data_IF_797556519133
#
_entry.id   IF_797556519133
#
_cell.length_a   1.000
_cell.length_b   1.000
_cell.length_c   1.000
_cell.angle_alpha   90.00
_cell.angle_beta   90.00
_cell.angle_gamma   90.00
#
_symmetry.space_group_name_H-M   'P 1'
#
loop_
_entity.id
_entity.type
_entity.pdbx_description
1 polymer ?
#
# COMPACT_ATOMS: atom_id res chain seq x y z
N UNK A 1 -15.67 -7.38 3.48
CA UNK A 1 -15.28 -7.24 1.79
C UNK A 1 -16.84 -6.75 1.46
N UNK A 2 -16.54 -5.30 0.69
CA UNK A 2 -17.72 -5.25 -0.22
C UNK A 2 -17.81 -6.14 -1.08
N UNK A 3 -19.45 -6.22 -1.71
CA UNK A 3 -19.69 -7.07 -3.07
C UNK A 3 -19.02 -6.30 -4.25
N UNK A 4 -17.78 -7.16 -4.45
CA UNK A 4 -17.53 -7.72 -6.00
C UNK A 4 -18.52 -7.75 -6.93
N UNK A 5 -19.14 -6.91 -8.19
CA UNK A 5 -19.88 -7.03 -8.93
C UNK A 5 -19.78 -8.78 -9.52
N UNK A 6 -21.13 -9.40 -9.51
CA UNK A 6 -20.92 -10.77 -9.95
C UNK A 6 -21.54 -11.07 -10.95
N UNK A 7 -20.73 -12.02 -12.04
CA UNK A 7 -21.27 -11.89 -13.52
C UNK A 7 -22.05 -13.03 -13.73
N UNK A 8 -23.49 -12.82 -13.01
CA UNK A 8 -24.33 -13.88 -13.40
C UNK A 8 -25.42 -13.34 -14.14
N UNK A 9 -25.36 -13.46 -15.60
CA UNK A 9 -26.72 -13.59 -16.05
C UNK A 9 -26.57 -14.65 -17.55
N UNK A 10 -27.38 -15.76 -17.30
CA UNK A 10 -27.61 -16.52 -18.07
C UNK A 10 -26.53 -17.77 -18.31
N UNK A 11 -26.84 -19.29 -17.70
CA UNK A 11 -27.55 -20.14 -18.77
C UNK A 11 -27.80 -21.23 -17.41
N UNK A 12 -28.92 -21.52 -17.50
CA UNK A 12 -29.24 -23.31 -17.23
C UNK A 12 -29.18 -23.97 -18.20
N UNK A 13 -28.10 -25.24 -17.78
CA UNK A 13 -27.83 -26.37 -18.42
C UNK A 13 -27.27 -27.18 -17.73
N UNK A 14 -28.35 -28.60 -17.47
CA UNK A 14 -27.94 -29.83 -17.12
C UNK A 14 -26.54 -30.53 -17.67
N UNK A 15 -25.83 -31.00 -17.27
CA UNK A 15 -25.47 -32.27 -17.88
C UNK A 15 -24.44 -32.81 -16.89
N UNK A 16 -24.80 -34.31 -16.46
CA UNK A 16 -24.33 -35.25 -15.63
C UNK A 16 -23.41 -35.99 -15.55
N UNK A 17 -21.95 -35.61 -15.04
CA UNK A 17 -20.66 -36.66 -15.11
C UNK A 17 -20.23 -36.93 -13.37
N UNK A 18 -20.30 -38.01 -13.36
CA UNK A 18 -19.47 -38.38 -11.86
C UNK A 18 -18.31 -38.61 -11.91
N UNK A 19 -17.98 -37.67 -10.88
CA UNK A 19 -16.50 -37.79 -10.19
C UNK A 19 -16.53 -37.04 -8.74
N UNK A 20 -15.19 -37.31 -8.08
CA UNK A 20 -15.33 -37.26 -6.55
C UNK A 20 -15.48 -35.80 -6.33
N UNK A 21 -16.72 -35.73 -6.04
CA UNK A 21 -16.39 -33.94 -5.89
C UNK A 21 -16.67 -33.92 -4.73
N UNK A 22 -15.91 -33.40 -3.84
CA UNK A 22 -15.87 -31.96 -2.34
C UNK A 22 -17.34 -31.55 -3.33
N UNK A 23 -18.29 -31.52 -2.84
CA UNK A 23 -19.83 -30.65 -3.03
C UNK A 23 -19.28 -29.31 -2.50
N UNK A 24 -19.00 -28.47 -3.11
CA UNK A 24 -18.66 -27.22 -2.92
C UNK A 24 -19.89 -26.30 -2.27
N UNK A 25 -19.80 -25.70 -1.11
CA UNK A 25 -20.93 -24.98 -0.49
C UNK A 25 -20.60 -23.68 -0.56
N UNK A 26 -21.75 -22.87 -1.30
CA UNK A 26 -21.72 -21.41 -1.28
C UNK A 26 -21.93 -20.59 0.21
N UNK A 27 -20.88 -20.00 0.38
CA UNK A 27 -21.08 -19.15 1.48
C UNK A 27 -21.69 -17.87 0.77
N UNK A 28 -22.16 -17.11 1.46
CA UNK A 28 -22.27 -15.63 1.37
C UNK A 28 -20.88 -14.60 1.27
N UNK A 29 -20.75 -13.96 0.14
CA UNK A 29 -19.53 -13.56 -0.32
C UNK A 29 -18.85 -14.02 -1.17
N UNK A 30 -18.96 -15.41 -1.48
CA UNK A 30 -18.65 -16.00 -2.57
C UNK A 30 -18.68 -14.92 -4.09
N UNK A 31 -17.38 -15.22 -4.81
CA UNK A 31 -17.85 -14.83 -6.39
C UNK A 31 -17.26 -15.83 -6.85
N UNK A 32 -18.08 -15.85 -8.37
CA UNK A 32 -17.71 -16.36 -9.37
C UNK A 32 -17.07 -16.00 -10.37
N UNK A 33 -16.05 -16.48 -10.63
CA UNK A 33 -15.18 -15.62 -11.92
C UNK A 33 -14.56 -16.85 -12.59
N UNK A 34 -14.88 -16.36 -13.97
CA UNK A 34 -14.56 -17.55 -15.00
C UNK A 34 -15.09 -18.84 -15.12
N UNK A 35 -16.13 -19.19 -13.95
CA UNK A 35 -16.70 -20.76 -13.96
C UNK A 35 -16.36 -21.21 -12.76
N UNK A 36 -15.12 -20.14 -12.04
CA UNK A 36 -14.49 -20.58 -10.49
C UNK A 36 -15.11 -20.04 -9.51
N UNK A 37 -15.35 -20.56 -8.41
CA UNK A 37 -15.35 -19.85 -7.09
C UNK A 37 -14.47 -19.70 -6.13
N UNK A 38 -14.40 -18.48 -5.68
CA UNK A 38 -13.41 -17.77 -4.60
C UNK A 38 -14.34 -17.07 -3.51
N UNK A 39 -13.06 -17.35 -2.55
CA UNK A 39 -14.16 -17.19 -1.30
C UNK A 39 -13.02 -16.31 -0.82
N UNK A 40 -13.63 -14.79 0.10
CA UNK A 40 -12.55 -14.27 0.68
C UNK A 40 -12.01 -14.72 1.58
N UNK A 41 -10.07 -14.50 1.57
CA UNK A 41 -9.72 -15.29 3.14
C UNK A 41 -9.98 -14.18 4.30
N UNK A 42 -10.56 -14.39 5.48
CA UNK A 42 -11.11 -13.81 6.20
C UNK A 42 -10.08 -13.19 7.07
N UNK A 43 -8.69 -14.19 7.00
CA UNK A 43 -8.11 -14.40 8.17
C UNK A 43 -6.50 -13.27 7.43
N UNK A 44 -6.90 -13.22 6.66
CA UNK A 44 -5.71 -11.98 5.47
C UNK A 44 -5.51 -11.34 6.74
N UNK A 45 -4.51 -10.20 7.07
CA UNK A 45 -3.91 -9.08 7.37
C UNK A 45 -3.72 -8.10 6.32
N UNK A 46 -4.50 -6.73 6.57
CA UNK A 46 -3.58 -5.72 5.76
C UNK A 46 -3.65 -4.56 6.19
N UNK A 47 -2.52 -3.76 6.32
CA UNK A 47 -1.66 -2.91 6.44
C UNK A 47 -1.98 -1.91 5.52
N UNK A 48 -2.04 -0.18 5.63
CA UNK A 48 -1.44 0.44 4.80
C UNK A 48 -0.71 1.06 5.34
N UNK A 49 -0.03 1.58 3.80
CA UNK A 49 1.35 2.28 4.01
C UNK A 49 1.20 3.21 3.34
N UNK A 50 1.77 4.51 4.18
CA UNK A 50 1.36 5.60 3.47
C UNK A 50 2.92 6.79 3.43
N UNK A 51 3.21 6.96 2.33
CA UNK A 51 4.19 8.12 2.32
C UNK A 51 4.05 9.38 2.27
N UNK A 52 4.17 10.14 2.67
CA UNK A 52 3.63 11.67 2.99
C UNK A 52 5.11 12.74 2.89
N UNK A 53 4.85 13.32 1.61
CA UNK A 53 5.74 14.33 1.15
C UNK A 53 5.56 15.99 2.39
N UNK A 54 6.38 15.25 3.16
CA UNK A 54 6.49 16.10 4.27
C UNK A 54 8.17 15.57 4.78
N UNK A 55 8.75 16.89 5.01
CA UNK A 55 9.96 16.56 6.02
C UNK A 55 9.94 16.94 7.31
N UNK A 56 8.97 17.91 7.46
CA UNK A 56 8.69 18.00 8.96
C UNK A 56 7.95 17.02 9.78
N UNK A 57 8.14 16.67 11.11
CA UNK A 57 7.55 15.87 11.97
C UNK A 57 5.75 16.18 12.03
N UNK A 58 5.34 15.19 12.63
CA UNK A 58 3.69 14.87 12.45
C UNK A 58 3.45 16.04 13.25
N UNK A 59 2.44 16.74 12.42
CA UNK A 59 1.29 18.32 13.63
C UNK A 59 1.11 17.32 14.76
N UNK A 60 0.99 18.75 15.55
CA UNK A 60 0.02 19.10 17.17
C UNK A 60 -1.20 19.45 16.60
N UNK A 61 -2.41 18.47 17.21
CA UNK A 61 -3.84 18.56 16.64
C UNK A 61 -4.05 19.46 17.76
N UNK A 62 -4.26 20.93 17.07
CA UNK A 62 -5.07 21.40 18.55
C UNK A 62 -6.12 22.26 18.16
N UNK A 63 -6.75 23.63 18.30
CA UNK A 63 -8.14 24.34 18.40
C UNK A 63 -7.27 25.25 16.90
N UNK A 64 -6.21 25.49 16.46
CA UNK A 64 -5.66 25.78 15.22
C UNK A 64 -5.48 25.34 14.04
N UNK A 65 -5.49 24.05 14.53
CA UNK A 65 -5.26 22.91 13.19
C UNK A 65 -6.18 23.52 11.85
N UNK A 66 -5.01 23.23 10.52
CA UNK A 66 -6.08 23.87 9.85
C UNK A 66 -6.02 22.10 8.81
N UNK A 67 -6.99 21.93 8.91
CA UNK A 67 -7.54 20.65 7.88
C UNK A 67 -7.36 20.45 6.68
N UNK A 68 -6.59 21.32 5.93
CA UNK A 68 -5.93 21.48 4.37
C UNK A 68 -4.43 21.60 4.17
N UNK A 69 -3.90 20.61 5.45
CA UNK A 69 -2.41 20.79 5.61
C UNK A 69 -1.56 19.77 6.14
N UNK A 70 -2.88 18.10 5.33
CA UNK A 70 -2.46 16.47 5.99
C UNK A 70 -1.21 16.34 5.38
N UNK A 71 -0.67 17.34 4.11
CA UNK A 71 0.09 16.58 2.93
C UNK A 71 -0.18 15.79 1.96
N UNK A 72 0.01 15.19 0.41
CA UNK A 72 -0.18 14.67 -0.14
C UNK A 72 0.81 12.86 0.20
N UNK A 73 -0.41 12.01 0.25
CA UNK A 73 0.55 10.83 0.34
C UNK A 73 1.28 9.93 -0.95
N UNK A 74 2.19 10.18 -1.26
CA UNK A 74 3.23 10.13 -2.53
C UNK A 74 3.52 8.83 -3.20
N UNK A 75 3.38 7.96 -2.00
CA UNK A 75 3.69 6.60 -1.75
C UNK A 75 2.65 5.69 -1.18
N UNK A 76 1.90 4.58 -1.40
CA UNK A 76 0.46 4.25 -1.33
C UNK A 76 1.02 2.47 -1.47
N UNK A 77 0.58 1.48 -0.51
CA UNK A 77 0.64 0.52 -0.55
C UNK A 77 0.02 0.04 0.95
N UNK A 78 -0.41 -1.42 0.14
CA UNK A 78 -1.21 -2.34 1.03
C UNK A 78 -0.36 -3.40 1.54
N UNK A 79 0.43 -3.78 2.93
CA UNK A 79 1.41 -4.93 3.00
C UNK A 79 0.23 -5.98 3.69
N UNK A 80 0.57 -7.10 3.24
CA UNK A 80 -0.62 -7.99 3.46
C UNK A 80 0.17 -9.31 3.77
N UNK A 81 -0.17 -9.94 5.02
CA UNK A 81 -0.11 -11.36 5.40
C UNK A 81 -1.15 -12.42 4.81
N UNK A 82 -1.18 -13.43 4.18
CA UNK A 82 -2.21 -15.08 4.43
C UNK A 82 -0.70 -15.81 5.42
N UNK A 83 -1.87 -15.73 6.16
CA UNK A 83 -1.37 -16.72 7.63
C UNK A 83 -1.70 -18.18 7.66
N UNK A 84 -2.82 -18.57 6.13
CA UNK A 84 -2.53 -20.26 5.65
C UNK A 84 -1.61 -20.50 4.93
N UNK A 85 -0.82 -19.79 4.19
CA UNK A 85 0.16 -20.32 3.37
C UNK A 85 1.57 -19.53 3.66
N UNK A 86 1.59 -18.75 4.84
CA UNK A 86 2.56 -18.17 5.47
C UNK A 86 3.23 -16.89 3.99
N UNK A 87 2.39 -16.55 3.37
CA UNK A 87 2.99 -15.74 2.28
C UNK A 87 2.99 -14.28 2.11
N UNK A 88 3.62 -13.32 2.36
CA UNK A 88 3.41 -11.86 1.92
C UNK A 88 3.26 -10.97 0.60
N UNK A 89 2.31 -10.45 0.25
CA UNK A 89 2.11 -9.77 -1.12
C UNK A 89 2.44 -8.35 -0.33
N UNK A 90 2.77 -7.61 -1.59
CA UNK A 90 2.46 -6.03 -1.02
C UNK A 90 1.72 -5.14 -2.58
N UNK A 91 0.77 -4.75 -2.77
CA UNK A 91 -0.05 -4.12 -3.73
C UNK A 91 0.37 -2.59 -3.68
N UNK A 92 0.91 -2.32 -4.25
CA UNK A 92 1.17 -0.80 -4.60
C UNK A 92 0.01 0.12 -5.61
N UNK A 93 -0.14 1.48 -4.73
CA UNK A 93 -1.29 1.97 -5.42
C UNK A 93 -1.07 3.03 -6.39
N UNK A 94 -1.55 3.30 -7.77
CA UNK A 94 -0.44 4.80 -8.05
C UNK A 94 -1.01 5.95 -7.31
N UNK A 95 -0.53 7.17 -6.97
CA UNK A 95 -0.78 7.95 -6.12
C UNK A 95 -1.84 9.31 -7.16
N UNK A 96 -2.28 9.02 -8.40
CA UNK A 96 -2.69 9.23 -9.27
C UNK A 96 -3.56 8.76 -9.60
N UNK A 97 -4.21 7.79 -8.78
CA UNK A 97 -5.16 7.05 -9.08
C UNK A 97 -6.62 7.89 -9.09
N UNK A 98 -7.32 7.79 -10.02
CA UNK A 98 -8.61 9.06 -9.98
C UNK A 98 -9.68 8.27 -9.30
N UNK A 99 -9.95 8.70 -8.63
CA UNK A 99 -11.08 8.24 -7.57
C UNK A 99 -12.11 9.20 -6.47
N UNK A 100 -13.49 8.51 -6.39
CA UNK A 100 -13.90 9.60 -5.19
C UNK A 100 -13.37 10.15 -4.24
N UNK A 101 -12.87 11.33 -3.92
CA UNK A 101 -11.99 11.90 -2.64
C UNK A 101 -13.21 13.28 -1.97
N UNK A 102 -13.12 13.14 -0.73
CA UNK A 102 -14.12 13.97 -0.16
C UNK A 102 -13.70 15.02 0.72
N UNK A 103 -14.07 16.26 -0.24
CA UNK A 103 -13.55 17.29 -0.15
C UNK A 103 -13.95 18.04 1.47
N UNK A 104 -12.85 18.69 1.84
CA UNK A 104 -12.95 19.24 3.98
C UNK A 104 -12.84 20.55 3.67
N UNK A 105 -13.21 21.60 4.66
CA UNK A 105 -12.85 22.61 4.58
C UNK A 105 -11.93 22.78 5.70
N UNK A 106 -11.08 23.98 5.79
CA UNK A 106 -10.21 24.21 6.84
C UNK A 106 -10.74 24.08 8.17
N UNK A 107 -11.56 24.04 8.37
CA UNK A 107 -12.33 24.18 10.06
C UNK A 107 -13.63 22.53 9.87
N UNK A 108 -12.82 21.57 9.37
CA UNK A 108 -13.16 19.90 8.97
C UNK A 108 -14.18 19.81 8.90
N UNK A 109 -15.51 20.66 7.77
CA UNK A 109 -17.06 20.32 7.60
C UNK A 109 -16.54 19.69 5.94
N UNK A 110 -17.51 18.68 6.02
CA UNK A 110 -17.65 18.16 4.67
C UNK A 110 -18.26 19.20 3.47
N UNK A 111 -17.86 19.33 2.39
CA UNK A 111 -18.19 20.45 1.45
C UNK A 111 -18.66 19.17 0.34
N UNK A 112 -18.04 18.49 -0.40
CA UNK A 112 -18.51 17.43 -1.20
C UNK A 112 -17.71 16.42 -1.82
N UNK A 113 -18.17 15.44 -2.88
CA UNK A 113 -17.41 14.43 -3.33
C UNK A 113 -16.90 14.80 -4.49
N UNK A 114 -15.54 14.40 -5.21
CA UNK A 114 -15.43 14.87 -6.56
C UNK A 114 -14.16 13.79 -7.19
N UNK A 115 -14.01 13.43 -8.17
CA UNK A 115 -13.16 13.07 -8.60
C UNK A 115 -12.31 13.72 -9.08
N UNK A 116 -10.99 12.92 -7.99
CA UNK A 116 -9.71 13.24 -8.31
C UNK A 116 -8.44 12.35 -8.06
N UNK A 117 -6.95 12.85 -7.82
CA UNK A 117 -6.10 11.73 -7.46
C UNK A 117 -6.06 11.13 -5.89
N UNK A 118 -5.65 10.28 -6.04
CA UNK A 118 -6.26 9.44 -4.39
C UNK A 118 -5.19 9.68 -3.52
N UNK A 119 -3.85 10.49 -4.06
CA UNK A 119 -2.81 11.05 -3.03
C UNK A 119 -3.44 12.41 -2.36
N UNK A 120 -4.86 13.18 -2.59
CA UNK A 120 -4.87 14.17 -2.29
C UNK A 120 -5.74 14.21 -0.75
N UNK A 121 -5.97 12.85 -0.98
CA UNK A 121 -7.47 12.51 0.45
C UNK A 121 -6.73 13.06 1.43
N UNK A 122 -5.21 12.78 1.99
CA UNK A 122 -4.61 12.59 3.42
C UNK A 122 -4.37 14.24 3.30
N UNK A 123 -4.47 14.87 2.18
CA UNK A 123 -4.50 16.05 2.82
C UNK A 123 -5.70 16.68 3.24
N UNK A 124 -6.89 16.39 2.82
CA UNK A 124 -7.74 17.04 3.88
C UNK A 124 -7.86 15.96 5.13
N UNK A 125 -6.92 16.74 6.04
CA UNK A 125 -7.02 16.07 7.22
C UNK A 125 -6.36 16.44 8.34
N UNK A 126 -6.08 16.60 9.32
CA UNK A 126 -5.07 17.51 10.20
C UNK A 126 -3.43 16.62 9.87
N UNK A 127 -3.14 15.68 9.11
CA UNK A 127 -1.92 15.53 8.97
C UNK A 127 -1.37 14.77 10.06
N UNK A 128 -2.20 14.04 11.07
CA UNK A 128 -2.19 12.77 11.68
C UNK A 128 -3.27 11.62 11.70
N UNK A 129 -4.05 11.24 12.51
CA UNK A 129 -4.83 10.21 12.51
C UNK A 129 -6.22 10.40 11.70
N UNK A 130 -6.52 11.27 11.95
CA UNK A 130 -8.35 11.96 10.59
C UNK A 130 -7.36 11.50 9.33
N UNK A 131 -6.36 12.48 8.52
CA UNK A 131 -5.66 12.14 7.66
C UNK A 131 -5.36 11.11 7.14
N UNK A 132 -4.68 10.39 7.96
CA UNK A 132 -4.62 8.32 7.65
C UNK A 132 -6.31 7.49 7.65
N UNK A 133 -7.15 7.83 8.53
CA UNK A 133 -8.44 7.45 8.46
C UNK A 133 -9.26 7.52 7.19
N UNK A 134 -8.91 8.88 6.94
CA UNK A 134 -9.71 9.53 5.38
C UNK A 134 -8.73 8.97 4.26
N UNK A 135 -7.66 8.41 3.95
CA UNK A 135 -6.56 7.81 3.49
C UNK A 135 -7.21 6.24 3.26
N UNK A 136 -7.74 5.75 4.43
CA UNK A 136 -7.45 4.28 4.49
C UNK A 136 -8.73 4.23 4.04
N UNK A 137 -9.92 4.96 4.06
CA UNK A 137 -11.17 4.48 3.78
C UNK A 137 -11.42 4.92 2.68
N UNK A 138 -10.83 5.75 2.14
CA UNK A 138 -10.43 5.92 -0.05
C UNK A 138 -10.14 4.91 -0.53
N UNK A 139 -8.60 4.23 0.18
CA UNK A 139 -7.90 3.04 -0.58
C UNK A 139 -8.98 2.26 -0.48
N UNK A 140 -9.64 1.95 0.95
CA UNK A 140 -10.87 0.33 0.97
C UNK A 140 -11.75 0.23 -0.07
N UNK A 141 -12.18 1.56 -0.14
CA UNK A 141 -13.73 1.85 -1.40
C UNK A 141 -13.11 1.19 -2.86
N UNK A 142 -12.03 1.97 -2.95
CA UNK A 142 -11.37 1.82 -4.43
C UNK A 142 -11.14 0.73 -4.71
N UNK A 143 -10.82 -0.58 -3.35
CA UNK A 143 -10.44 -1.97 -3.76
C UNK A 143 -11.74 -2.85 -3.02
N UNK A 144 -12.96 -2.26 -3.54
CA UNK A 144 -14.18 -2.69 -3.25
C UNK A 144 -14.48 -2.74 -1.93
N UNK A 145 -14.29 -2.08 -0.75
CA UNK A 145 -14.36 -2.47 0.79
C UNK A 145 -13.23 -2.95 1.36
N UNK A 146 -12.48 -3.78 0.39
CA UNK A 146 -11.33 -4.33 1.00
C UNK A 146 -10.82 -3.98 2.58
N UNK A 147 -11.17 -5.03 3.31
CA UNK A 147 -10.87 -4.72 4.96
C UNK A 147 -9.34 -4.42 4.98
N UNK A 148 -8.86 -3.24 5.36
CA UNK A 148 -7.62 -2.22 6.28
C UNK A 148 -7.81 -2.91 7.78
N UNK A 149 -6.78 -3.40 8.51
CA UNK A 149 -6.46 -3.66 10.02
C UNK A 149 -5.48 -2.69 10.35
N UNK A 150 -5.30 -1.65 9.74
CA UNK A 150 -4.54 -0.51 10.50
C UNK A 150 -3.18 -0.28 9.31
N UNK A 151 -3.08 0.97 9.76
CA UNK A 151 -2.23 1.81 8.54
C UNK A 151 -0.78 2.63 9.51
N UNK A 152 0.08 2.57 8.64
CA UNK A 152 1.29 3.37 9.08
C UNK A 152 1.39 4.60 8.08
N UNK A 153 1.78 5.62 8.66
CA UNK A 153 1.66 6.74 7.52
C UNK A 153 3.13 7.79 8.09
N UNK A 154 4.03 7.85 7.02
CA UNK A 154 5.36 7.77 7.76
C UNK A 154 5.96 9.58 6.51
N UNK A 155 6.29 10.40 7.38
CA UNK A 155 6.69 11.05 6.18
C UNK A 155 8.12 11.31 6.34
N UNK A 156 8.84 11.96 4.79
CA UNK A 156 10.01 11.78 4.53
C UNK A 156 11.01 11.85 5.43
N UNK A 157 10.58 12.79 6.12
CA UNK A 157 12.15 13.06 7.70
C UNK A 157 12.55 11.93 8.14
N UNK A 158 11.70 10.50 8.10
CA UNK A 158 11.82 9.49 8.65
C UNK A 158 13.11 8.37 7.97
N UNK A 159 12.77 8.48 6.72
CA UNK A 159 13.24 7.90 5.72
C UNK A 159 15.15 7.70 6.17
N UNK A 160 15.60 8.83 6.17
CA UNK A 160 17.07 8.69 6.62
C UNK A 160 17.90 8.32 7.72
N UNK A 161 16.28 8.62 9.10
CA UNK A 161 16.84 7.47 10.01
C UNK A 161 16.20 6.15 10.49
N UNK A 162 15.97 5.48 9.54
CA UNK A 162 15.30 4.41 9.23
C UNK A 162 16.27 3.44 8.39
N UNK A 163 16.78 4.21 7.37
CA UNK A 163 17.68 3.36 6.57
C UNK A 163 18.81 3.49 7.15
N UNK A 164 19.26 4.35 7.91
CA UNK A 164 20.38 4.67 9.16
C UNK A 164 20.52 2.90 9.98
N UNK A 165 19.50 3.26 10.56
CA UNK A 165 18.94 2.33 11.59
C UNK A 165 19.04 0.56 11.40
N UNK A 166 19.01 0.62 10.01
CA UNK A 166 18.96 -1.12 9.09
C UNK A 166 20.39 -1.05 8.59
N UNK A 167 21.32 0.08 8.90
CA UNK A 167 22.50 -0.23 8.37
C UNK A 167 22.77 0.08 6.63
N UNK A 168 21.81 1.20 6.18
CA UNK A 168 21.85 1.11 4.81
C UNK A 168 21.29 0.15 3.95
N UNK A 169 20.08 0.20 2.88
CA UNK A 169 19.56 -0.17 2.49
C UNK A 169 20.48 -0.50 1.11
N UNK A 170 20.49 -2.09 0.56
CA UNK A 170 21.03 -2.29 -1.01
C UNK A 170 20.34 -2.28 -1.97
N UNK A 171 20.29 -2.15 -2.71
CA UNK A 171 19.59 -2.17 -4.09
C UNK A 171 20.26 -2.03 -5.44
N UNK A 172 19.35 -2.27 -6.59
CA UNK A 172 20.21 -2.43 -8.29
C UNK A 172 19.01 -1.57 -8.97
N UNK A 173 19.91 -0.06 -9.46
CA UNK A 173 19.26 0.73 -9.77
C UNK A 173 18.55 0.29 -11.16
N UNK A 174 17.38 0.66 -11.31
CA UNK A 174 16.51 0.88 -12.48
C UNK A 174 16.91 1.48 -13.66
N UNK A 175 17.44 3.04 -13.10
CA UNK A 175 17.55 3.83 -14.13
C UNK A 175 18.67 4.64 -13.65
N UNK A 176 19.35 5.64 -14.40
CA UNK A 176 20.03 6.51 -13.72
C UNK A 176 19.88 7.47 -12.38
N UNK A 177 20.53 7.74 -12.07
CA UNK A 177 20.05 8.22 -10.34
C UNK A 177 21.42 9.33 -10.08
N UNK A 178 20.94 10.98 -10.96
CA UNK A 178 22.25 11.92 -10.96
C UNK A 178 22.52 12.24 -9.26
N UNK A 179 21.41 12.36 -8.50
CA UNK A 179 21.45 13.09 -7.12
C UNK A 179 22.32 12.23 -6.06
N UNK A 180 22.43 11.13 -6.45
CA UNK A 180 23.64 10.16 -5.81
C UNK A 180 24.58 9.56 -6.42
N UNK A 181 25.05 10.30 -7.74
CA UNK A 181 25.83 9.87 -9.50
C UNK A 181 26.15 8.54 -9.27
N UNK A 182 25.03 7.70 -9.61
CA UNK A 182 25.22 6.41 -10.10
C UNK A 182 23.86 6.21 -11.00
N UNK A 183 24.79 5.20 -12.02
CA UNK A 183 24.14 4.26 -13.61
C UNK A 183 23.56 3.52 -13.00
N UNK A 184 22.13 2.79 -14.07
CA UNK A 184 21.37 2.16 -14.18
C UNK A 184 22.17 0.84 -14.29
N UNK A 185 21.68 -0.38 -13.55
CA UNK A 185 21.81 -1.53 -13.48
C UNK A 185 23.24 -1.57 -12.41
N UNK A 186 23.47 -0.50 -11.88
CA UNK A 186 24.83 -0.37 -10.26
C UNK A 186 24.06 -1.08 -9.31
N UNK A 187 24.53 -1.87 -8.42
CA UNK A 187 24.02 -2.30 -6.81
C UNK A 187 24.41 -1.26 -6.25
N UNK A 188 24.12 -0.75 -5.34
CA UNK A 188 24.38 0.32 -4.43
C UNK A 188 23.93 0.37 -2.78
N UNK A 189 24.63 0.38 -2.15
CA UNK A 189 24.28 0.26 -0.29
C UNK A 189 23.63 1.58 -0.34
N UNK A 190 22.70 2.44 -0.45
CA UNK A 190 22.13 3.78 0.09
C UNK A 190 22.30 3.91 1.75
N UNK A 191 22.98 4.99 2.07
CA UNK A 191 22.86 4.91 3.24
C UNK A 191 22.70 6.50 3.18
N UNK A 192 22.11 7.27 4.42
CA UNK A 192 21.71 8.37 4.86
C UNK A 192 20.78 8.87 4.01
N UNK A 193 20.82 9.90 4.10
CA UNK A 193 20.38 10.92 2.45
C UNK A 193 20.18 10.22 1.07
N UNK A 194 21.50 9.53 0.88
CA UNK A 194 21.29 8.65 -0.37
C UNK A 194 19.78 7.99 -0.58
N UNK A 195 19.07 7.41 0.56
CA UNK A 195 17.73 6.61 0.50
C UNK A 195 16.93 7.74 0.00
N UNK A 196 16.81 9.32 0.91
CA UNK A 196 16.41 10.25 0.95
C UNK A 196 15.97 10.42 -0.70
N UNK A 197 17.42 10.69 -1.38
CA UNK A 197 17.27 11.80 -2.64
C UNK A 197 17.01 10.19 -3.70
N UNK A 198 17.14 8.84 -3.36
CA UNK A 198 16.54 7.75 -4.29
C UNK A 198 15.09 7.88 -4.63
N UNK A 199 14.47 7.93 -3.28
CA UNK A 199 13.12 7.62 -3.24
C UNK A 199 12.38 8.69 -3.69
N UNK A 200 12.99 10.21 -3.34
CA UNK A 200 12.45 11.58 -3.94
C UNK A 200 12.68 12.06 -5.41
N UNK A 201 13.84 11.51 -5.90
CA UNK A 201 13.88 11.78 -7.52
C UNK A 201 12.82 11.67 -8.67
N UNK A 202 12.35 11.73 -9.35
CA UNK A 202 12.00 11.73 -10.09
C UNK A 202 12.13 13.09 -11.34
N UNK A 203 11.89 12.53 -12.72
CA UNK A 203 12.21 13.49 -14.09
C UNK A 203 10.77 13.91 -13.93
N UNK A 204 10.80 15.47 -13.89
CA UNK A 204 9.65 16.08 -14.27
C UNK A 204 9.36 16.55 -15.85
N UNK A 205 10.53 16.29 -16.27
CA UNK A 205 9.91 16.26 -17.76
C UNK A 205 9.88 15.09 -18.71
N UNK A 206 9.37 14.01 -17.88
CA UNK A 206 8.67 13.02 -18.48
C UNK A 206 7.36 12.72 -18.05
N UNK A 207 6.37 12.18 -19.03
CA UNK A 207 5.17 11.65 -18.98
C UNK A 207 5.54 10.26 -18.48
N UNK A 208 4.44 10.11 -17.17
CA UNK A 208 4.30 8.86 -16.56
C UNK A 208 5.64 8.62 -15.70
N UNK A 209 6.33 9.57 -15.05
CA UNK A 209 7.21 9.93 -13.81
C UNK A 209 6.71 9.22 -12.75
N UNK A 210 5.30 9.08 -12.14
CA UNK A 210 4.80 8.75 -10.90
C UNK A 210 4.73 7.22 -11.22
N UNK A 211 4.77 6.28 -12.35
CA UNK A 211 4.70 5.46 -12.13
C UNK A 211 5.97 4.87 -12.14
N UNK A 212 7.44 5.06 -12.76
CA UNK A 212 9.06 5.35 -12.63
C UNK A 212 9.09 5.76 -11.31
N UNK A 213 8.44 6.06 -10.59
CA UNK A 213 9.08 6.64 -8.50
C UNK A 213 8.48 5.56 -8.19
N UNK A 214 6.85 4.73 -8.42
CA UNK A 214 6.46 3.82 -7.53
C UNK A 214 7.39 2.37 -8.08
N UNK A 215 7.81 1.99 -9.08
CA UNK A 215 9.16 1.22 -9.40
C UNK A 215 9.93 1.01 -8.17
N UNK A 216 10.82 2.43 -7.89
CA UNK A 216 11.95 2.57 -7.13
C UNK A 216 11.65 2.39 -5.64
N UNK A 217 10.12 2.91 -5.18
CA UNK A 217 9.75 2.86 -4.52
C UNK A 217 9.60 1.29 -3.56
N UNK A 218 8.94 0.56 -4.67
CA UNK A 218 8.99 -0.90 -4.48
C UNK A 218 10.25 -1.67 -4.38
N UNK A 219 10.85 -1.45 -5.02
CA UNK A 219 12.37 -1.90 -4.99
C UNK A 219 12.63 -1.75 -3.42
N UNK A 220 13.20 -0.25 -2.97
CA UNK A 220 13.75 0.51 -1.67
C UNK A 220 12.68 -0.71 -0.68
N UNK A 221 11.32 -0.37 -0.35
CA UNK A 221 10.69 -1.32 0.24
C UNK A 221 10.98 -3.01 0.39
N UNK A 222 10.74 -2.98 -0.85
CA UNK A 222 11.06 -4.73 -0.79
C UNK A 222 12.92 -5.08 -0.20
N UNK A 223 13.35 -4.31 -0.44
CA UNK A 223 15.11 -4.35 0.27
C UNK A 223 14.97 -3.52 1.72
N UNK A 224 14.19 -2.86 2.22
CA UNK A 224 14.06 -2.20 3.40
C UNK A 224 13.52 -3.30 4.34
N UNK A 225 12.28 -3.78 3.74
CA UNK A 225 11.78 -5.36 4.57
C UNK A 225 12.72 -6.41 4.79
N UNK A 226 13.56 -6.54 4.13
CA UNK A 226 14.39 -8.21 3.94
C UNK A 226 14.87 -7.56 4.79
N UNK A 227 15.81 -6.85 5.09
CA UNK A 227 16.89 -5.32 6.15
C UNK A 227 16.29 -5.99 7.79
N UNK A 228 14.86 -5.66 7.79
CA UNK A 228 14.43 -5.19 8.81
C UNK A 228 14.07 -6.95 9.71
N UNK A 229 13.58 -7.54 8.19
CA UNK A 229 13.11 -9.24 9.22
C UNK A 229 14.53 -9.88 9.12
N UNK A 230 15.51 -9.91 8.96
CA UNK A 230 16.89 -10.53 9.09
C UNK A 230 17.33 -9.73 10.43
N UNK A 231 17.30 -8.46 10.89
CA UNK A 231 17.50 -8.15 12.19
C UNK A 231 16.57 -8.32 13.44
N UNK A 232 15.14 -8.54 12.31
CA UNK A 232 14.40 -8.94 13.31
C UNK A 232 14.57 -11.04 14.10
N UNK A 233 15.16 -11.47 13.01
CA UNK A 233 15.57 -12.87 13.31
C UNK A 233 16.52 -12.71 14.69
N UNK A 234 17.13 -11.55 14.57
CA UNK A 234 18.32 -11.44 15.49
C UNK A 234 17.72 -10.79 16.92
N UNK A 235 16.90 -10.41 16.76
CA UNK A 235 16.22 -9.15 17.86
C UNK A 235 14.67 -9.11 17.84
N UNK A 236 13.90 -9.80 18.33
CA UNK A 236 12.28 -9.59 17.60
C UNK A 236 11.67 -7.78 18.32
N UNK A 237 12.51 -7.59 19.52
CA UNK A 237 12.22 -6.00 19.77
C UNK A 237 12.36 -5.26 18.85
N UNK A 238 13.37 -5.44 17.68
CA UNK A 238 13.57 -4.51 16.47
C UNK A 238 12.91 -4.19 15.70
N UNK A 239 11.64 -4.11 15.65
CA UNK A 239 10.55 -3.29 14.79
C UNK A 239 9.91 -2.15 15.69
N UNK A 240 9.85 -2.97 17.48
CA UNK A 240 9.20 -1.74 18.01
C UNK A 240 10.76 -0.40 17.59
N UNK A 241 12.03 -0.83 17.96
CA UNK A 241 13.37 0.26 18.18
C UNK A 241 13.22 0.91 16.70
N UNK A 242 12.94 0.77 16.21
CA UNK A 242 12.44 1.24 14.93
C UNK A 242 11.96 2.43 14.62
N UNK A 243 10.38 1.95 15.36
CA UNK A 243 9.08 3.09 15.33
C UNK A 243 9.68 4.50 16.61
N UNK A 244 10.64 3.61 17.37
CA UNK A 244 10.84 4.63 18.64
C UNK A 244 11.81 5.67 17.98
N UNK A 245 12.94 4.97 17.45
CA UNK A 245 13.64 6.12 16.56
C UNK A 245 13.04 7.34 15.62
N UNK A 246 11.85 6.80 14.47
CA UNK A 246 11.47 8.22 13.71
C UNK A 246 10.00 8.18 14.47
N UNK A 247 9.48 8.06 15.54
CA UNK A 247 7.83 7.95 15.92
C UNK A 247 7.78 9.39 15.72
N UNK A 248 8.48 10.37 15.66
CA UNK A 248 8.01 11.72 15.57
C UNK A 248 7.54 12.26 14.31
N UNK A 249 7.63 11.05 13.33
CA UNK A 249 7.82 11.53 11.68
C UNK A 249 6.24 10.36 10.83
N UNK A 250 5.94 9.56 12.55
CA UNK A 250 5.09 8.35 12.02
C UNK A 250 3.77 8.70 12.66
N UNK A 251 2.96 8.00 12.00
CA UNK A 251 1.49 8.03 12.19
C UNK A 251 0.82 6.61 12.45
N UNK A 252 0.39 5.69 13.41
CA UNK A 252 -0.33 4.57 13.32
C UNK A 252 -0.70 4.56 14.85
N UNK A 253 -1.95 3.53 13.99
CA UNK A 253 -2.96 2.83 14.76
C UNK A 253 -2.59 1.56 15.77
N UNK A 254 -1.60 0.83 15.33
CA UNK A 254 -0.95 0.09 15.32
C UNK A 254 0.06 -0.36 16.67
N UNK A 255 -1.03 -0.52 17.74
CA UNK A 255 -0.27 -0.27 18.76
C UNK A 255 1.00 -1.56 19.13
N UNK A 256 2.24 -0.72 20.15
CA UNK A 256 3.21 -1.09 20.42
C UNK A 256 3.38 -2.92 20.64
N UNK A 257 2.24 -3.50 21.31
CA UNK A 257 1.68 -4.79 21.70
C UNK A 257 1.65 -5.43 20.36
N UNK A 258 0.79 -4.90 19.53
CA UNK A 258 0.77 -5.64 18.08
C UNK A 258 1.78 -5.80 17.12
N UNK A 259 2.28 -4.41 17.34
CA UNK A 259 3.53 -4.96 16.33
C UNK A 259 4.54 -5.95 16.78
N UNK A 260 4.72 -5.87 18.10
CA UNK A 260 5.80 -7.25 19.15
C UNK A 260 4.76 -8.16 18.68
N UNK A 261 3.73 -8.16 18.64
CA UNK A 261 2.55 -9.79 17.77
C UNK A 261 3.12 -10.09 16.80
N UNK A 262 3.08 -8.55 15.82
CA UNK A 262 3.25 -9.14 14.67
C UNK A 262 4.89 -9.38 13.92
N UNK A 263 5.99 -8.75 14.79
CA UNK A 263 7.00 -9.39 14.43
C UNK A 263 7.48 -10.55 14.80
N UNK A 264 6.46 -11.47 15.97
CA UNK A 264 6.51 -12.64 16.37
C UNK A 264 6.12 -13.73 14.88
N UNK A 265 4.91 -13.19 14.46
CA UNK A 265 4.53 -14.18 13.22
C UNK A 265 5.48 -14.05 12.40
N UNK A 266 5.66 -12.78 11.80
CA UNK A 266 6.80 -12.44 10.25
C UNK A 266 7.64 -13.43 10.52
N UNK A 267 8.27 -13.97 11.28
CA UNK A 267 9.26 -14.88 11.72
C UNK A 267 9.02 -16.03 11.11
N UNK A 268 7.95 -16.39 10.87
CA UNK A 268 7.18 -17.88 9.99
C UNK A 268 6.84 -17.54 9.00
N UNK A 269 6.94 -16.43 8.32
CA UNK A 269 6.61 -16.08 6.62
C UNK A 269 8.03 -16.36 6.00
N UNK A 270 7.81 -16.25 4.15
CA UNK A 270 8.57 -15.99 3.55
C UNK A 270 8.93 -14.53 2.50
N UNK A 271 10.16 -14.26 3.96
CA UNK A 271 10.45 -12.98 3.14
C UNK A 271 11.02 -12.85 2.03
N UNK A 272 11.52 -13.93 1.68
CA UNK A 272 12.37 -14.24 -0.11
C UNK A 272 11.29 -14.01 -1.09
N UNK A 273 9.87 -14.80 -0.88
CA UNK A 273 8.91 -14.87 -1.92
C UNK A 273 7.66 -13.62 -1.74
N UNK A 274 8.74 -12.76 -1.12
CA UNK A 274 7.33 -11.38 -0.88
C UNK A 274 6.94 -11.12 -2.71
N UNK A 275 6.07 -10.97 -2.82
CA UNK A 275 5.24 -10.53 -3.79
C UNK A 275 4.94 -9.13 -4.11
N UNK A 276 5.43 -8.65 -5.03
CA UNK A 276 5.05 -7.00 -5.70
C UNK A 276 4.01 -6.98 -6.61
N UNK A 277 3.00 -6.65 -6.15
CA UNK A 277 1.84 -6.18 -7.49
C UNK A 277 1.70 -4.00 -7.47
N UNK A 278 1.35 -4.34 -8.54
CA UNK A 278 0.59 -3.18 -8.63
C UNK A 278 -1.28 -2.78 -9.30
N UNK A 279 -1.63 -1.97 -8.60
CA UNK A 279 -3.01 -1.64 -9.20
C UNK A 279 -2.76 -1.15 -10.05
N UNK A 280 -3.45 -2.75 -11.49
CA UNK A 280 -3.61 -2.51 -13.06
C UNK A 280 -4.37 -1.51 -13.80
N UNK A 281 -3.88 -0.68 -14.43
CA UNK A 281 -4.41 0.74 -15.40
C UNK A 281 -3.86 1.38 -16.21
N UNK A 282 -3.97 2.64 -16.16
CA UNK A 282 -2.77 3.61 -17.38
C UNK A 282 -3.10 4.50 -17.01
N UNK A 283 -1.92 5.84 -17.18
CA UNK A 283 -2.04 6.91 -17.06
C UNK A 283 -1.93 7.51 -18.36
N UNK A 284 -2.84 8.42 -18.22
CA UNK A 284 -2.97 9.58 -18.90
C UNK A 284 -2.72 10.91 -19.04
N UNK A 285 -2.51 11.77 -19.59
CA UNK A 285 -2.37 13.30 -19.46
C UNK A 285 -4.07 14.08 -19.52
N UNK A 286 -4.32 14.29 -18.29
CA UNK A 286 -5.23 15.35 -17.74
C UNK A 286 -5.11 16.90 -18.24
N UNK A 287 -5.92 17.40 -17.81
CA UNK A 287 -5.62 18.66 -18.25
C UNK A 287 -4.50 19.78 -18.02
N UNK A 288 -4.33 19.14 -16.64
CA UNK A 288 -2.81 19.72 -15.54
C UNK A 288 -2.03 19.38 -15.12
N UNK A 289 -2.62 17.57 -15.02
CA UNK A 289 -1.74 16.50 -14.24
C UNK A 289 -2.14 15.07 -14.98
N UNK A 290 -0.80 14.51 -14.67
CA UNK A 290 -0.99 12.86 -14.80
C UNK A 290 -2.02 12.62 -13.59
N UNK A 291 -2.94 11.41 -14.62
CA UNK A 291 -3.95 10.44 -13.80
C UNK A 291 -3.84 9.18 -14.20
N UNK A 292 -3.94 8.45 -12.90
CA UNK A 292 -3.86 7.18 -13.41
C UNK A 292 -5.38 6.36 -13.40
N UNK A 293 -6.31 5.90 -14.39
CA UNK A 293 -7.27 4.94 -14.58
C UNK A 293 -7.00 3.52 -14.67
N UNK A 294 -8.04 3.09 -13.54
CA UNK A 294 -7.65 1.66 -13.28
C UNK A 294 -8.18 1.00 -14.08
N UNK A 295 -8.20 -0.49 -14.50
CA UNK A 295 -8.83 -1.47 -15.66
C UNK A 295 -9.38 -2.36 -14.34
N UNK A 296 -10.62 -2.12 -14.12
CA UNK A 296 -11.36 -2.77 -13.36
C UNK A 296 -11.56 -4.10 -13.64
N UNK A 297 -11.03 -5.00 -14.10
CA UNK A 297 -11.64 -6.38 -14.86
C UNK A 297 -10.17 -6.84 -14.29
N UNK A 298 -8.60 -5.90 -14.68
CA UNK A 298 -7.40 -6.68 -14.63
C UNK A 298 -6.79 -6.59 -12.53
N UNK A 299 -8.02 -5.27 -12.05
CA UNK A 299 -8.05 -5.15 -10.60
C UNK A 299 -8.94 -5.62 -10.19
N UNK A 300 -9.71 -6.83 -10.47
CA UNK A 300 -10.87 -7.97 -10.18
C UNK A 300 -9.95 -9.33 -9.95
N UNK A 301 -9.46 -9.24 -11.09
CA UNK A 301 -8.26 -10.30 -10.69
C UNK A 301 -7.04 -10.47 -10.20
N UNK A 302 -6.40 -8.96 -9.64
CA UNK A 302 -5.30 -9.32 -8.91
C UNK A 302 -6.17 -9.21 -7.64
N UNK A 303 -7.11 -8.85 -7.16
CA UNK A 303 -7.74 -8.95 -5.74
C UNK A 303 -8.37 -10.18 -5.70
N UNK A 304 -8.36 -11.51 -6.57
CA UNK A 304 -9.03 -12.51 -6.48
C UNK A 304 -7.28 -13.41 -6.34
N UNK A 305 -6.14 -13.26 -6.98
CA UNK A 305 -5.32 -13.63 -6.51
C UNK A 305 -4.65 -13.82 -5.50
N UNK A 306 -4.83 -12.27 -4.95
CA UNK A 306 -4.01 -11.65 -3.55
C UNK A 306 -4.83 -12.35 -2.34
N UNK A 307 -6.45 -11.84 -2.47
CA UNK A 307 -7.01 -11.95 -1.21
C UNK A 307 -8.47 -13.09 -1.54
N UNK A 308 -8.59 -13.85 -2.15
CA UNK A 308 -9.27 -15.12 -2.43
C UNK A 308 -8.40 -16.27 -2.47
N UNK A 309 -9.27 -17.33 -2.20
CA UNK A 309 -8.97 -18.42 -2.44
C UNK A 309 -9.83 -19.24 -2.84
N UNK A 310 -9.49 -19.88 -4.59
CA UNK A 310 -10.26 -21.14 -5.13
C UNK A 310 -10.63 -22.06 -4.04
N UNK A 311 -12.12 -22.15 -4.35
CA UNK A 311 -12.87 -22.89 -3.27
C UNK A 311 -13.46 -24.28 -4.21
N UNK A 312 -13.85 -24.31 -5.71
CA UNK A 312 -14.12 -25.62 -6.16
C UNK A 312 -13.11 -26.54 -6.59
#
# INVERSE_FOLDING_TARGET
AGEMPDETEQSEGETSGQENDSVYVYQEGDVNYNGHMYRYNKDMLTFLILGIDSNDPVPEVNENTNYLKGGQSDAIFLFTMNPHDKTISVVAVDRNTMTDIDMYDKDNNYVKTVKAQLCVQHGYGDGNELSCERAEKTVSELLYNLPIHGYVSMRLGAIWRLNEAVGGVEVTLPFDVPEINQSAGATVRLYGQDAFYFLKYRSLDKFNSASERLEKDKIYLKAFMKQVFESTKADISYPVKLYQIASSYIVTDISVDEMSYLASELLGYDIEGVKMYSVPGETVMGEKFEEFYVNEVQLKEMLLDVFYEKVD
#
